data_IF_367514816732
#
_entry.id   IF_367514816732
#
_cell.length_a   1.000
_cell.length_b   1.000
_cell.length_c   1.000
_cell.angle_alpha   90.00
_cell.angle_beta   90.00
_cell.angle_gamma   90.00
#
_symmetry.space_group_name_H-M   'P 1'
#
loop_
_entity.id
_entity.type
_entity.pdbx_description
1 polymer ?
#
# COMPACT_ATOMS: atom_id res chain seq x y z
N UNK A 1 12.07 -8.77 -14.74
CA UNK A 1 11.13 -8.47 -13.55
C UNK A 1 10.01 -7.59 -14.04
N UNK A 2 9.15 -7.25 -13.41
CA UNK A 2 8.04 -7.07 -13.84
C UNK A 2 7.38 -5.81 -12.82
N UNK A 3 6.74 -4.64 -13.43
CA UNK A 3 6.06 -3.35 -12.36
C UNK A 3 4.48 -3.75 -12.44
N UNK A 4 4.03 -4.08 -11.53
CA UNK A 4 2.73 -4.26 -11.22
C UNK A 4 1.65 -3.78 -9.81
N UNK A 5 0.84 -3.30 -10.13
CA UNK A 5 -0.04 -2.92 -9.03
C UNK A 5 -0.98 -4.24 -8.13
N UNK A 6 -0.13 -4.61 -7.18
CA UNK A 6 -0.73 -5.41 -6.20
C UNK A 6 -0.40 -5.11 -4.50
N UNK A 7 -1.59 -5.66 -4.21
CA UNK A 7 -1.74 -5.66 -2.58
C UNK A 7 -0.62 -5.66 -2.13
N UNK A 8 -0.08 -4.94 -1.66
CA UNK A 8 1.28 -4.87 -1.10
C UNK A 8 1.45 -4.57 0.39
N UNK A 9 1.60 -5.09 1.85
CA UNK A 9 1.61 -4.90 2.72
C UNK A 9 2.73 -3.71 2.60
N UNK A 10 2.45 -2.36 3.77
CA UNK A 10 2.92 -1.15 3.95
C UNK A 10 3.80 -1.20 5.22
N UNK A 11 4.63 -0.62 5.39
CA UNK A 11 5.77 -0.64 6.13
C UNK A 11 6.72 0.83 6.52
N UNK A 12 5.63 1.95 6.19
CA UNK A 12 5.52 3.20 6.39
C UNK A 12 5.64 4.14 4.89
N UNK A 13 5.70 3.37 3.57
CA UNK A 13 5.53 3.80 2.28
C UNK A 13 4.29 4.84 2.37
N UNK A 14 4.18 6.23 2.06
CA UNK A 14 3.38 7.28 1.73
C UNK A 14 2.89 7.87 2.80
N UNK A 15 3.65 7.21 4.08
CA UNK A 15 3.23 7.77 5.43
C UNK A 15 2.31 6.96 6.00
N UNK A 16 1.61 5.49 5.57
CA UNK A 16 1.32 4.14 6.18
C UNK A 16 1.90 3.42 6.45
N UNK A 17 1.30 2.43 7.25
CA UNK A 17 2.12 1.13 7.88
C UNK A 17 0.96 0.22 8.51
N UNK A 18 1.30 -1.01 8.76
CA UNK A 18 0.23 -2.24 9.16
C UNK A 18 -1.14 -2.13 7.77
N UNK A 19 -0.98 -2.01 6.69
CA UNK A 19 -1.76 -2.42 6.31
C UNK A 19 -1.52 -2.39 4.69
N UNK A 20 -2.49 -3.60 3.84
CA UNK A 20 -1.62 -4.30 2.81
C UNK A 20 -2.77 -3.03 1.92
N UNK A 21 -2.38 -2.62 0.54
CA UNK A 21 -2.71 -1.50 -0.87
C UNK A 21 -2.19 -1.79 -1.81
N UNK A 22 -3.15 -1.54 -3.01
CA UNK A 22 -2.94 -1.73 -4.30
C UNK A 22 -1.70 -1.09 -4.63
N UNK A 23 -0.25 -1.08 -4.87
CA UNK A 23 0.76 0.09 -5.14
C UNK A 23 1.75 -0.73 -5.91
N UNK A 24 1.82 -0.12 -6.58
CA UNK A 24 3.12 -0.26 -7.63
C UNK A 24 4.18 -1.11 -6.85
N UNK A 25 4.53 -1.84 -7.44
CA UNK A 25 5.20 -2.93 -6.72
C UNK A 25 6.33 -3.71 -7.60
N UNK A 26 7.70 -4.17 -7.31
CA UNK A 26 8.10 -4.56 -8.42
C UNK A 26 8.36 -6.36 -8.30
N UNK A 27 7.94 -6.63 -8.73
CA UNK A 27 8.02 -8.43 -8.81
C UNK A 27 8.92 -8.93 -9.58
N UNK A 28 9.51 -10.11 -8.98
CA UNK A 28 11.08 -10.67 -9.82
C UNK A 28 10.05 -12.40 -9.64
N UNK A 29 11.26 -13.25 -9.84
CA UNK A 29 10.74 -14.51 -9.61
C UNK A 29 10.79 -15.17 -8.42
N UNK A 30 11.27 -14.48 -7.51
CA UNK A 30 11.55 -14.42 -6.00
C UNK A 30 9.96 -13.28 -4.88
N UNK A 31 9.35 -13.29 -5.80
CA UNK A 31 8.35 -13.02 -5.67
C UNK A 31 8.11 -10.87 -5.39
N UNK A 32 7.75 -10.46 -4.66
CA UNK A 32 7.74 -9.37 -3.64
C UNK A 32 8.94 -8.62 -3.81
N UNK A 33 9.81 -7.95 -5.03
CA UNK A 33 11.48 -7.46 -4.24
C UNK A 33 11.19 -6.03 -3.46
N UNK A 34 10.19 -4.98 -4.24
CA UNK A 34 9.85 -3.58 -3.56
C UNK A 34 9.04 -2.90 -3.65
N UNK A 35 8.25 -2.36 -3.01
CA UNK A 35 7.01 -1.12 -3.16
C UNK A 35 8.06 -0.07 -4.01
N UNK A 36 7.50 0.50 -4.50
CA UNK A 36 8.08 2.19 -5.44
C UNK A 36 7.20 3.18 -5.12
N UNK A 37 7.93 3.96 -4.60
CA UNK A 37 7.30 5.21 -3.87
C UNK A 37 7.44 6.34 -5.24
N UNK A 38 6.42 6.33 -5.65
CA UNK A 38 6.15 7.59 -6.97
C UNK A 38 5.94 8.51 -6.61
N UNK A 39 6.33 10.04 -6.89
CA UNK A 39 6.30 11.10 -6.46
C UNK A 39 4.47 11.28 -6.80
N UNK A 40 3.38 12.07 -5.78
CA UNK A 40 2.36 11.76 -6.00
C UNK A 40 1.75 13.39 -5.47
N UNK A 41 0.65 13.86 -5.52
CA UNK A 41 0.08 15.39 -5.37
C UNK A 41 -0.21 14.68 -4.04
N UNK A 42 -0.24 16.08 -3.60
CA UNK A 42 -0.64 16.21 -2.11
C UNK A 42 -2.57 15.65 -1.74
N UNK A 43 -2.69 16.03 -3.00
CA UNK A 43 -4.38 15.70 -3.08
C UNK A 43 -4.74 13.74 -2.82
N UNK A 44 -3.77 13.33 -4.06
CA UNK A 44 -3.40 11.81 -3.94
C UNK A 44 -3.00 11.40 -2.82
N UNK A 45 -2.18 11.95 -2.08
CA UNK A 45 -1.67 11.52 -0.62
C UNK A 45 -3.05 11.27 0.02
N UNK A 46 -3.81 12.50 0.52
CA UNK A 46 -4.31 12.37 1.18
C UNK A 46 -5.40 11.65 0.75
N UNK A 47 -5.91 11.24 -0.33
CA UNK A 47 -6.95 10.18 -1.06
C UNK A 47 -6.29 8.69 -0.74
N UNK A 48 -4.98 8.45 -0.64
CA UNK A 48 -4.26 7.48 -0.22
C UNK A 48 -4.36 6.66 0.98
N UNK A 49 -4.29 7.60 1.73
CA UNK A 49 -4.46 7.90 3.44
C UNK A 49 -5.56 7.71 4.15
N UNK A 50 -6.72 8.35 3.36
CA UNK A 50 -7.95 7.90 3.90
C UNK A 50 -8.38 6.48 3.52
N UNK A 51 -7.91 5.67 2.28
CA UNK A 51 -8.10 4.67 1.67
C UNK A 51 -7.10 3.55 2.75
N UNK A 52 -6.30 3.68 3.04
CA UNK A 52 -5.47 2.95 4.26
C UNK A 52 -5.99 2.50 5.24
N UNK A 53 -6.13 4.13 5.59
CA UNK A 53 -7.42 4.36 6.93
C UNK A 53 -8.38 3.53 6.96
N UNK A 54 -9.34 3.69 6.08
CA UNK A 54 -10.75 3.38 5.59
C UNK A 54 -10.52 1.24 6.11
N UNK A 55 -9.37 0.98 5.30
CA UNK A 55 -9.24 -0.47 5.60
C UNK A 55 -8.76 -1.12 7.21
N UNK A 56 -7.91 -0.02 7.93
CA UNK A 56 -7.46 0.00 9.19
C UNK A 56 -8.89 -0.03 10.20
N UNK A 57 -9.75 0.64 9.59
CA UNK A 57 -11.28 0.91 10.66
C UNK A 57 -11.75 -0.68 10.21
N UNK A 58 -11.78 -1.19 8.98
CA UNK A 58 -12.47 -2.15 8.69
C UNK A 58 -11.87 -3.20 9.48
N UNK A 59 -10.44 -3.46 9.20
CA UNK A 59 -9.93 -4.74 9.88
C UNK A 59 -9.91 -4.85 11.21
N UNK A 60 -9.88 -3.65 12.45
CA UNK A 60 -10.16 -3.10 13.78
C UNK A 60 -11.84 -3.91 14.18
N UNK A 61 -12.72 -4.06 13.21
CA UNK A 61 -13.94 -4.09 13.46
C UNK A 61 -14.58 -5.46 13.47
N UNK A 62 -13.61 -6.05 12.88
CA UNK A 62 -13.19 -7.88 12.84
C UNK A 62 -12.67 -8.27 13.92
N UNK A 63 -13.52 -8.77 14.81
CA UNK A 63 -12.83 -9.57 16.12
C UNK A 63 -12.09 -10.81 15.55
N UNK A 64 -10.96 -10.99 15.59
CA UNK A 64 -10.32 -12.45 15.23
C UNK A 64 -9.44 -13.20 16.41
#
# INVERSE_FOLDING_TARGET
>A
DSILTVSSFLEGQYGLSDVCLSVPTLINKDGVDKILTVPISEDEQKQLIKSGNALKEVIKSIEI
#
